data_IF_451166372453
#
_entry.id   IF_451166372453
#
_cell.length_a   1.000
_cell.length_b   1.000
_cell.length_c   1.000
_cell.angle_alpha   90.00
_cell.angle_beta   90.00
_cell.angle_gamma   90.00
#
_symmetry.space_group_name_H-M   'P 1'
#
loop_
_entity.id
_entity.type
_entity.pdbx_description
1 polymer ?
#
# COMPACT_ATOMS: atom_id res chain seq x y z
N UNK A 1 44.05 -8.05 49.52
CA UNK A 1 42.75 -8.55 48.44
C UNK A 1 42.37 -6.46 47.94
N UNK A 2 43.09 -5.99 46.93
CA UNK A 2 42.47 -4.60 46.82
C UNK A 2 41.25 -4.76 45.74
N UNK A 3 40.10 -4.77 46.13
CA UNK A 3 38.80 -4.03 45.12
C UNK A 3 39.30 -3.00 44.01
N UNK A 4 38.96 -3.36 42.77
CA UNK A 4 38.85 -2.49 41.64
C UNK A 4 37.52 -1.69 41.64
N UNK A 5 37.36 -0.49 42.04
CA UNK A 5 36.61 0.19 41.20
C UNK A 5 36.02 0.70 40.27
N UNK A 6 35.17 -0.05 39.97
CA UNK A 6 34.55 0.50 38.59
C UNK A 6 34.38 1.93 38.10
N UNK A 7 34.94 2.40 37.39
CA UNK A 7 35.08 3.74 36.58
C UNK A 7 33.57 3.27 36.08
N UNK A 8 33.20 4.49 36.44
CA UNK A 8 31.59 4.75 36.32
C UNK A 8 32.06 5.53 34.48
N UNK A 9 31.72 4.91 33.82
CA UNK A 9 31.71 5.65 32.03
C UNK A 9 31.07 7.02 32.57
N UNK A 10 31.85 7.58 31.98
CA UNK A 10 31.45 9.92 32.09
C UNK A 10 30.57 9.35 30.47
N UNK A 11 29.26 9.69 31.02
CA UNK A 11 28.64 10.29 29.82
C UNK A 11 29.11 11.87 29.32
N UNK A 12 29.94 11.68 28.05
CA UNK A 12 30.81 12.84 27.78
C UNK A 12 29.16 13.60 26.95
N UNK A 13 29.35 14.82 27.35
CA UNK A 13 28.36 15.68 27.02
C UNK A 13 28.50 15.63 25.27
N UNK A 14 27.56 15.08 24.36
CA UNK A 14 27.47 15.40 22.94
C UNK A 14 27.55 16.70 22.71
N UNK A 15 28.90 16.94 21.28
CA UNK A 15 29.35 18.16 21.11
C UNK A 15 27.96 18.40 20.80
N UNK A 16 27.88 19.93 20.04
CA UNK A 16 27.04 20.44 19.46
C UNK A 16 27.11 19.87 18.40
N UNK A 17 28.09 20.18 17.68
CA UNK A 17 28.09 19.45 16.23
C UNK A 17 27.95 17.69 15.97
N UNK A 18 28.06 17.26 16.86
CA UNK A 18 26.92 15.91 16.94
C UNK A 18 25.62 15.67 16.92
N UNK A 19 25.29 16.62 17.63
CA UNK A 19 24.07 16.52 17.55
C UNK A 19 23.46 17.34 16.79
N UNK A 20 23.89 18.45 15.64
CA UNK A 20 23.90 18.58 14.67
C UNK A 20 23.25 17.34 13.33
N UNK A 21 24.64 16.86 13.23
CA UNK A 21 24.31 15.54 12.75
C UNK A 21 23.83 14.65 12.82
N UNK A 22 23.73 14.26 13.78
CA UNK A 22 22.07 13.47 14.49
C UNK A 22 20.74 13.79 14.02
N UNK A 23 20.32 14.86 13.91
CA UNK A 23 19.58 15.50 13.53
C UNK A 23 19.11 15.42 12.20
N UNK A 24 20.08 15.77 11.50
CA UNK A 24 20.26 15.30 10.01
C UNK A 24 20.13 14.20 9.69
N UNK A 25 20.56 13.35 10.77
CA UNK A 25 20.53 11.85 10.17
C UNK A 25 19.18 11.37 10.46
N UNK A 26 18.39 12.06 11.22
CA UNK A 26 16.65 11.93 11.40
C UNK A 26 15.90 12.18 10.90
N UNK A 27 16.26 13.20 10.20
CA UNK A 27 15.40 13.78 8.96
C UNK A 27 15.43 13.00 7.52
N UNK A 28 16.37 12.82 7.25
CA UNK A 28 17.06 11.76 6.14
C UNK A 28 16.22 10.30 6.54
N UNK A 29 16.17 9.75 7.56
CA UNK A 29 15.32 8.46 8.30
C UNK A 29 14.47 8.50 8.16
N UNK A 30 13.33 9.61 8.71
CA UNK A 30 12.36 10.03 8.40
C UNK A 30 11.75 10.45 7.24
N UNK A 31 12.55 10.65 6.37
CA UNK A 31 12.27 10.72 4.57
C UNK A 31 12.03 9.52 4.29
N UNK A 32 13.19 8.64 4.08
CA UNK A 32 13.57 7.36 4.06
C UNK A 32 11.84 6.51 4.44
N UNK A 33 11.67 6.23 5.66
CA UNK A 33 10.74 5.56 5.78
C UNK A 33 8.95 5.80 5.68
N UNK A 34 9.10 7.23 5.11
CA UNK A 34 7.57 7.95 4.93
C UNK A 34 7.78 7.42 3.53
N UNK A 35 8.63 7.27 2.39
CA UNK A 35 8.72 6.98 1.08
C UNK A 35 8.23 5.22 0.80
N UNK A 36 9.13 4.47 1.90
CA UNK A 36 8.83 3.25 2.15
C UNK A 36 7.71 3.24 2.57
N UNK A 37 6.87 3.79 3.22
CA UNK A 37 5.32 4.10 3.98
C UNK A 37 4.19 4.31 2.20
N UNK A 38 4.73 5.55 2.14
CA UNK A 38 3.98 5.36 0.52
C UNK A 38 4.22 4.23 -0.52
N UNK A 39 5.08 3.66 -0.88
CA UNK A 39 5.85 2.25 -1.12
C UNK A 39 4.77 1.43 -1.15
N UNK A 40 4.62 0.98 0.33
CA UNK A 40 3.61 -0.18 0.61
C UNK A 40 2.40 -0.20 0.46
N UNK A 41 1.81 1.80 0.50
CA UNK A 41 0.54 1.65 0.41
C UNK A 41 -0.18 1.32 -0.72
N UNK A 42 0.79 1.75 -1.74
CA UNK A 42 0.75 1.53 -3.47
C UNK A 42 0.81 0.20 -3.79
N UNK A 43 1.02 -0.68 -2.71
CA UNK A 43 1.75 -1.99 -3.32
C UNK A 43 0.40 -2.98 -4.16
N UNK A 44 0.17 -3.57 -5.06
CA UNK A 44 -0.43 -4.45 -5.71
C UNK A 44 -1.25 -5.15 -4.60
N UNK A 45 -2.55 -5.78 -5.20
CA UNK A 45 -3.04 -6.96 -4.17
C UNK A 45 -2.75 -7.96 -4.29
N UNK A 46 -2.50 -9.16 -3.96
CA UNK A 46 -2.15 -10.79 -4.05
C UNK A 46 -2.57 -10.90 -5.20
N UNK A 47 -2.40 -11.78 -6.05
CA UNK A 47 -2.45 -12.40 -7.36
C UNK A 47 -3.41 -13.21 -7.13
N UNK A 48 -3.61 -14.24 -6.12
CA UNK A 48 -4.53 -14.65 -5.71
C UNK A 48 -5.56 -14.71 -5.39
N UNK A 49 -5.94 -13.07 -4.85
CA UNK A 49 -7.04 -12.75 -4.94
C UNK A 49 -7.49 -11.64 -6.10
N UNK A 50 -6.67 -11.33 -7.08
CA UNK A 50 -6.94 -10.70 -8.65
C UNK A 50 -7.59 -11.96 -9.29
N UNK A 51 -7.13 -13.03 -9.18
CA UNK A 51 -7.89 -14.02 -9.75
C UNK A 51 -9.07 -15.10 -9.39
N UNK A 52 -9.08 -14.63 -8.24
CA UNK A 52 -10.74 -14.95 -7.94
C UNK A 52 -11.91 -13.92 -8.38
N UNK A 53 -11.45 -12.74 -8.35
CA UNK A 53 -12.17 -11.48 -8.52
C UNK A 53 -12.48 -11.57 -10.12
N UNK A 54 -11.32 -12.12 -11.10
CA UNK A 54 -11.17 -12.38 -12.05
C UNK A 54 -12.00 -13.71 -12.84
N UNK A 55 -12.43 -14.68 -11.89
CA UNK A 55 -13.05 -15.93 -12.25
C UNK A 55 -14.43 -15.42 -11.80
N UNK A 56 -15.12 -14.30 -10.83
CA UNK A 56 -16.59 -14.08 -10.41
C UNK A 56 -16.67 -13.34 -11.68
N UNK A 57 -15.55 -12.04 -12.66
CA UNK A 57 -16.14 -11.23 -13.64
C UNK A 57 -16.28 -12.22 -14.43
N UNK A 58 -15.47 -13.00 -14.90
CA UNK A 58 -15.81 -13.97 -16.38
C UNK A 58 -17.20 -14.56 -16.41
N UNK A 59 -17.57 -15.56 -15.41
CA UNK A 59 -18.64 -16.09 -14.99
C UNK A 59 -19.86 -14.66 -15.15
N UNK A 60 -19.59 -13.61 -14.34
CA UNK A 60 -21.02 -12.46 -14.86
C UNK A 60 -20.66 -12.29 -16.06
N UNK A 61 -19.30 -11.82 -16.67
CA UNK A 61 -19.93 -11.71 -17.98
C UNK A 61 -20.64 -12.79 -19.19
N UNK A 62 -20.07 -13.62 -19.06
CA UNK A 62 -21.04 -14.93 -19.43
C UNK A 62 -22.54 -15.17 -19.46
N UNK A 63 -22.74 -15.36 -18.02
CA UNK A 63 -24.26 -15.07 -17.67
C UNK A 63 -24.74 -13.76 -18.26
N UNK A 64 -24.06 -12.53 -18.30
CA UNK A 64 -24.90 -11.39 -19.00
C UNK A 64 -25.55 -11.73 -20.52
N UNK A 65 -23.80 -12.00 -20.63
CA UNK A 65 -24.10 -12.21 -22.89
C UNK A 65 -25.19 -13.13 -23.01
N UNK A 66 -25.43 -14.16 -22.19
CA UNK A 66 -26.55 -15.10 -22.76
C UNK A 66 -27.87 -14.65 -22.17
N UNK A 67 -27.84 -14.07 -21.33
CA UNK A 67 -29.23 -13.62 -20.93
C UNK A 67 -29.84 -12.30 -21.82
N UNK A 68 -28.77 -11.40 -22.13
CA UNK A 68 -28.69 -10.56 -23.24
C UNK A 68 -28.98 -11.16 -24.28
N UNK A 69 -28.81 -12.26 -25.23
CA UNK A 69 -29.31 -12.97 -26.41
C UNK A 69 -30.91 -13.11 -26.19
N UNK A 70 -31.81 -13.41 -25.09
CA UNK A 70 -33.40 -13.03 -25.31
C UNK A 70 -33.53 -14.73 -25.69
N UNK A 71 -33.20 -15.84 -25.42
CA UNK A 71 -33.17 -16.76 -26.19
C UNK A 71 -34.75 -16.93 -25.91
N UNK A 72 -35.23 -17.05 -25.15
CA UNK A 72 -36.70 -16.82 -25.14
C UNK A 72 -37.63 -16.73 -26.30
N UNK A 73 -37.26 -15.98 -27.12
CA UNK A 73 -37.71 -15.44 -28.53
C UNK A 73 -37.43 -16.33 -29.64
N UNK A 74 -36.65 -17.92 -29.36
CA UNK A 74 -36.34 -18.55 -30.17
C UNK A 74 -37.70 -19.71 -30.14
N UNK A 75 -38.27 -19.60 -29.06
CA UNK A 75 -39.25 -20.19 -28.71
C UNK A 75 -40.75 -19.64 -28.94
N UNK A 76 -40.84 -18.08 -29.66
CA UNK A 76 -41.85 -17.93 -29.59
C UNK A 76 -42.46 -17.62 -31.35
N UNK A 77 -43.60 -18.98 -31.36
CA UNK A 77 -44.43 -19.09 -32.33
C UNK A 77 -44.63 -18.33 -33.49
N UNK A 78 -44.33 -16.69 -33.41
CA UNK A 78 -44.53 -15.76 -34.19
C UNK A 78 -43.21 -15.63 -35.01
N UNK A 79 -42.13 -16.36 -34.74
CA UNK A 79 -41.41 -16.28 -35.83
C UNK A 79 -40.84 -14.59 -36.36
N UNK A 80 -40.46 -13.87 -35.20
CA UNK A 80 -39.44 -12.94 -35.22
C UNK A 80 -37.96 -13.46 -35.32
N UNK A 81 -37.36 -13.69 -35.55
CA UNK A 81 -35.98 -14.97 -35.51
C UNK A 81 -35.11 -13.67 -35.36
N UNK A 82 -33.89 -13.87 -34.29
CA UNK A 82 -32.58 -13.31 -34.78
C UNK A 82 -32.25 -13.29 -32.94
N UNK A 83 -30.88 -13.19 -33.02
CA UNK A 83 -30.11 -13.40 -31.87
C UNK A 83 -29.59 -11.82 -31.77
N UNK A 84 -30.84 -10.90 -30.72
CA UNK A 84 -29.91 -9.72 -30.38
C UNK A 84 -28.66 -9.31 -30.13
N UNK A 85 -27.59 -8.87 -29.95
CA UNK A 85 -26.71 -8.38 -29.58
C UNK A 85 -26.49 -7.24 -29.15
N UNK A 86 -27.67 -6.22 -29.50
CA UNK A 86 -27.72 -5.00 -28.82
C UNK A 86 -29.60 -4.82 -29.30
N UNK A 87 -30.16 -4.71 -28.20
CA UNK A 87 -31.55 -3.96 -28.42
C UNK A 87 -31.78 -2.80 -28.69
N UNK A 88 -30.81 -1.86 -28.67
CA UNK A 88 -30.93 -0.46 -28.67
C UNK A 88 -30.20 0.25 -29.49
N UNK A 89 -28.81 -0.08 -29.83
CA UNK A 89 -28.10 0.26 -31.08
C UNK A 89 -27.03 0.45 -31.05
N UNK A 90 -26.75 0.32 -29.28
CA UNK A 90 -25.06 0.89 -28.53
C UNK A 90 -24.08 -0.16 -28.66
N UNK A 91 -23.10 0.37 -29.22
CA UNK A 91 -21.88 -0.79 -30.08
C UNK A 91 -21.92 -1.31 -28.76
N UNK A 92 -21.42 -0.88 -27.42
CA UNK A 92 -20.89 -0.80 -26.87
C UNK A 92 -21.53 -2.01 -25.71
N UNK A 93 -22.73 -2.04 -26.07
CA UNK A 93 -23.44 -2.81 -25.30
C UNK A 93 -23.16 -4.71 -26.17
N UNK A 94 -23.22 -3.97 -27.49
CA UNK A 94 -23.16 -5.48 -28.47
C UNK A 94 -21.91 -5.65 -28.58
N UNK A 95 -20.38 -5.04 -27.97
CA UNK A 95 -19.08 -5.42 -27.62
C UNK A 95 -19.38 -6.39 -26.60
N UNK A 96 -19.56 -5.68 -25.25
CA UNK A 96 -19.84 -6.53 -24.26
C UNK A 96 -20.06 -7.86 -24.44
N UNK A 97 -21.34 -8.08 -25.06
CA UNK A 97 -22.19 -9.29 -25.08
C UNK A 97 -21.43 -10.48 -26.31
N UNK A 98 -20.38 -9.73 -27.10
CA UNK A 98 -19.85 -10.74 -27.73
C UNK A 98 -18.23 -10.99 -27.01
N UNK A 99 -18.07 -10.68 -26.32
CA UNK A 99 -17.02 -10.38 -25.10
C UNK A 99 -17.53 -11.64 -24.27
N UNK A 100 -18.45 -11.62 -23.76
CA UNK A 100 -19.69 -12.39 -22.45
C UNK A 100 -19.16 -14.21 -23.47
N UNK A 101 -20.20 -13.85 -24.35
CA UNK A 101 -19.80 -14.84 -25.16
C UNK A 101 -19.02 -15.86 -25.59
N UNK A 102 -17.71 -14.89 -26.11
CA UNK A 102 -16.28 -15.49 -26.32
C UNK A 102 -15.93 -16.16 -24.98
N UNK A 103 -16.33 -15.44 -23.69
CA UNK A 103 -15.88 -15.92 -22.05
C UNK A 103 -16.81 -17.25 -21.93
N UNK A 104 -17.77 -17.48 -22.20
CA UNK A 104 -18.78 -18.65 -22.32
C UNK A 104 -18.62 -19.71 -22.95
N UNK A 105 -17.82 -19.28 -23.94
CA UNK A 105 -17.69 -20.78 -24.96
C UNK A 105 -15.73 -20.81 -24.80
N UNK A 106 -14.90 -19.74 -24.57
CA UNK A 106 -13.42 -20.18 -24.34
C UNK A 106 -12.90 -19.67 -22.57
N UNK A 107 -13.70 -19.93 -21.58
CA UNK A 107 -13.42 -19.33 -20.40
C UNK A 107 -12.18 -19.49 -19.74
N UNK A 108 -11.48 -20.47 -19.90
CA UNK A 108 -10.42 -21.40 -19.18
C UNK A 108 -9.45 -20.50 -20.42
N UNK A 109 -9.34 -20.57 -21.96
CA UNK A 109 -8.32 -19.83 -22.41
C UNK A 109 -8.16 -18.56 -22.61
N UNK A 110 -9.23 -17.35 -22.15
CA UNK A 110 -8.96 -16.31 -21.63
C UNK A 110 -8.58 -16.77 -20.17
N UNK A 111 -9.26 -17.02 -19.14
CA UNK A 111 -8.70 -16.95 -18.20
C UNK A 111 -7.05 -17.13 -17.91
N UNK A 112 -6.97 -18.03 -18.73
CA UNK A 112 -5.13 -18.62 -18.63
C UNK A 112 -4.30 -17.11 -19.38
N UNK A 113 -5.04 -16.78 -20.29
CA UNK A 113 -4.41 -15.88 -20.74
C UNK A 113 -3.96 -14.25 -20.88
N UNK A 114 -5.49 -14.45 -19.38
CA UNK A 114 -4.80 -12.90 -18.16
C UNK A 114 -4.05 -13.50 -17.22
N UNK A 115 -4.84 -14.39 -16.87
CA UNK A 115 -3.68 -15.04 -15.50
C UNK A 115 -2.14 -15.24 -15.65
N UNK A 116 -1.78 -15.26 -17.04
CA UNK A 116 -0.67 -15.47 -17.26
C UNK A 116 0.18 -13.48 -17.48
N UNK A 117 -0.58 -12.92 -18.07
CA UNK A 117 -0.03 -11.22 -18.03
C UNK A 117 0.20 -10.98 -16.68
N UNK A 118 -1.20 -10.73 -15.72
CA UNK A 118 -1.23 -10.86 -14.36
C UNK A 118 0.02 -11.42 -13.92
N UNK A 119 0.37 -12.70 -14.06
CA UNK A 119 1.72 -13.56 -13.20
C UNK A 119 2.67 -12.76 -13.65
N UNK A 120 3.09 -12.31 -15.07
CA UNK A 120 4.51 -11.26 -15.16
C UNK A 120 4.16 -10.18 -14.51
N UNK A 121 3.22 -9.39 -14.41
CA UNK A 121 3.09 -8.15 -13.55
C UNK A 121 3.42 -8.33 -12.13
N UNK A 122 2.86 -9.65 -11.36
CA UNK A 122 3.33 -9.84 -10.01
C UNK A 122 5.00 -10.28 -9.90
N UNK A 123 5.68 -10.76 -10.98
CA UNK A 123 7.01 -11.08 -10.99
C UNK A 123 7.65 -9.68 -11.00
N UNK A 124 7.51 -8.77 -11.91
CA UNK A 124 8.11 -7.20 -11.27
C UNK A 124 7.42 -6.77 -9.79
N UNK A 125 6.13 -6.37 -9.27
CA UNK A 125 5.76 -5.97 -8.43
C UNK A 125 4.92 -6.90 -7.59
N UNK A 126 5.73 -7.64 -6.50
CA UNK A 126 4.79 -8.79 -5.74
C UNK A 126 3.42 -7.90 -4.91
N UNK A 127 2.36 -8.53 -4.95
CA UNK A 127 1.04 -8.14 -3.93
C UNK A 127 1.25 -8.06 -2.77
N UNK A 128 0.74 -7.66 -2.18
CA UNK A 128 0.74 -7.34 -0.34
C UNK A 128 -0.60 -7.61 -0.37
N UNK A 129 -1.13 -8.65 0.83
CA UNK A 129 -2.07 -8.63 1.48
C UNK A 129 -2.56 -8.09 2.24
N UNK A 130 -3.77 -7.23 2.18
CA UNK A 130 -4.24 -6.50 3.51
C UNK A 130 -4.08 -6.37 4.53
N UNK A 131 -3.83 -7.82 5.59
CA UNK A 131 -3.50 -8.15 6.66
C UNK A 131 -1.77 -7.51 7.21
N UNK A 132 -0.84 -7.95 6.05
CA UNK A 132 0.70 -8.01 5.59
C UNK A 132 0.59 -6.48 5.93
N UNK A 133 0.20 -5.25 4.39
CA UNK A 133 -0.13 -4.33 4.28
C UNK A 133 -0.34 -3.50 5.40
N UNK A 134 -1.62 -3.82 6.49
CA UNK A 134 -1.71 -3.20 7.59
C UNK A 134 -0.79 -3.16 8.63
N UNK A 135 0.30 -4.46 8.59
CA UNK A 135 1.05 -4.90 9.65
C UNK A 135 2.20 -4.04 9.33
N UNK A 136 2.54 -4.46 8.44
CA UNK A 136 3.42 -2.46 8.11
C UNK A 136 3.90 -1.93 7.82
N UNK A 137 2.42 -1.06 7.78
CA UNK A 137 2.10 0.00 8.11
C UNK A 137 2.58 0.39 9.92
N UNK A 138 1.97 -0.48 10.00
CA UNK A 138 1.54 -0.38 11.79
C UNK A 138 3.55 -0.11 12.29
N UNK A 139 3.99 -0.90 12.05
CA UNK A 139 5.53 -0.99 12.08
C UNK A 139 6.08 0.21 11.73
N UNK A 140 5.61 0.75 10.19
CA UNK A 140 6.73 2.24 9.59
C UNK A 140 5.92 3.19 10.65
N UNK A 141 5.06 3.36 10.80
CA UNK A 141 4.07 4.07 11.74
C UNK A 141 5.30 4.39 12.84
N UNK A 142 5.05 3.29 13.36
CA UNK A 142 5.65 3.21 14.97
C UNK A 142 6.98 3.67 14.83
N UNK A 143 8.28 2.94 13.71
CA UNK A 143 9.29 3.38 13.60
C UNK A 143 9.71 5.14 13.18
N UNK A 144 8.50 5.77 12.33
CA UNK A 144 8.77 7.01 12.63
C UNK A 144 8.43 7.95 13.10
N UNK A 145 7.28 7.36 13.94
CA UNK A 145 6.73 7.87 15.16
C UNK A 145 8.44 7.79 16.73
N UNK A 146 8.87 6.68 16.96
CA UNK A 146 10.19 6.46 17.45
C UNK A 146 11.23 7.43 17.11
N UNK A 147 11.48 7.59 15.79
CA UNK A 147 12.40 8.37 14.56
C UNK A 147 12.06 10.21 15.11
N UNK A 148 11.27 10.83 14.84
CA UNK A 148 10.46 11.95 15.37
C UNK A 148 10.45 12.12 16.99
N UNK A 149 10.59 11.21 17.61
CA UNK A 149 10.62 11.38 19.01
C UNK A 149 12.09 11.89 19.35
N UNK A 150 13.04 10.98 19.17
CA UNK A 150 14.43 11.13 18.87
C UNK A 150 15.34 12.10 18.22
N UNK A 151 14.51 12.65 17.19
CA UNK A 151 14.91 14.44 16.49
C UNK A 151 14.50 15.33 17.42
N UNK A 152 13.17 15.31 18.28
CA UNK A 152 13.07 15.66 19.18
C UNK A 152 13.75 16.56 20.38
N UNK A 153 14.29 15.17 20.78
CA UNK A 153 14.93 14.74 21.93
C UNK A 153 16.36 15.53 21.51
N UNK A 154 17.07 15.16 20.44
CA UNK A 154 18.04 15.82 19.84
C UNK A 154 17.99 17.77 19.55
N UNK A 155 16.82 18.06 19.56
CA UNK A 155 16.49 18.99 19.46
C UNK A 155 16.64 20.23 20.82
N UNK A 156 15.92 19.63 21.88
CA UNK A 156 16.05 20.24 23.15
C UNK A 156 17.31 19.93 23.72
N UNK A 157 18.03 19.05 23.15
CA UNK A 157 19.03 18.87 23.86
C UNK A 157 20.05 20.27 23.15
N UNK A 158 19.99 20.71 22.15
CA UNK A 158 20.72 21.85 21.61
C UNK A 158 19.97 23.53 21.97
N UNK A 159 18.45 23.31 22.02
CA UNK A 159 18.21 24.14 23.29
C UNK A 159 18.56 24.44 24.24
N UNK A 160 18.95 23.54 24.94
CA UNK A 160 19.43 23.44 26.43
C UNK A 160 21.00 24.26 26.21
N UNK A 161 21.39 24.16 25.29
CA UNK A 161 23.03 24.30 24.93
C UNK A 161 23.05 25.69 24.57
N UNK A 162 21.88 26.43 24.13
CA UNK A 162 21.62 27.34 23.34
C UNK A 162 21.66 27.78 22.20
N UNK A 163 21.42 26.77 21.25
CA UNK A 163 21.37 27.27 19.94
C UNK A 163 19.98 26.35 19.52
N UNK A 164 19.17 27.51 18.73
CA UNK A 164 17.51 27.18 18.17
C UNK A 164 17.76 26.87 16.86
N UNK A 165 17.18 25.65 16.73
CA UNK A 165 16.96 25.39 15.03
C UNK A 165 15.42 24.79 15.12
N UNK A 166 14.70 25.28 13.69
CA UNK A 166 13.41 24.86 13.59
C UNK A 166 13.24 23.63 13.24
N UNK A 167 11.80 23.22 13.77
CA UNK A 167 10.88 22.06 14.05
C UNK A 167 10.94 22.21 12.39
N UNK A 168 10.71 21.03 12.40
CA UNK A 168 10.11 20.90 10.67
C UNK A 168 8.44 21.30 11.19
N UNK A 169 7.74 21.38 9.72
CA UNK A 169 6.48 21.76 9.61
C UNK A 169 5.65 20.51 9.38
N UNK A 170 6.41 19.54 9.44
CA UNK A 170 4.93 18.18 9.48
C UNK A 170 5.52 17.57 10.07
N UNK A 171 5.97 18.43 11.59
CA UNK A 171 6.53 17.52 12.74
C UNK A 171 4.74 16.92 13.49
N UNK A 172 4.89 15.27 13.97
CA UNK A 172 3.59 15.12 14.35
C UNK A 172 3.27 15.27 15.85
N UNK A 173 1.90 16.42 15.95
CA UNK A 173 1.83 16.92 17.04
C UNK A 173 2.24 16.64 18.21
N UNK A 174 1.80 14.87 18.43
CA UNK A 174 2.20 14.02 19.57
C UNK A 174 3.31 14.44 20.35
N UNK A 175 4.68 14.48 19.33
CA UNK A 175 6.00 14.86 19.84
C UNK A 175 6.23 15.72 19.88
N UNK A 176 5.42 16.91 19.32
CA UNK A 176 5.72 18.61 19.71
C UNK A 176 5.43 18.33 20.47
N UNK A 177 4.26 18.10 21.66
CA UNK A 177 3.85 18.37 22.57
C UNK A 177 4.10 16.92 23.53
N UNK A 178 5.13 16.31 23.13
CA UNK A 178 5.82 14.92 24.16
C UNK A 178 5.96 15.65 25.53
N UNK A 179 6.04 15.61 26.61
CA UNK A 179 7.19 16.35 27.78
C UNK A 179 8.36 15.24 27.70
N UNK A 180 9.23 16.28 28.16
CA UNK A 180 10.85 15.75 28.38
C UNK A 180 11.08 14.63 28.81
N UNK A 181 10.78 13.62 29.92
CA UNK A 181 10.44 12.24 30.67
C UNK A 181 10.20 11.38 29.40
N UNK A 182 9.04 11.43 28.53
CA UNK A 182 8.30 10.91 27.82
C UNK A 182 9.59 10.93 26.47
N UNK A 183 10.34 11.52 26.40
CA UNK A 183 11.42 11.84 24.77
C UNK A 183 12.80 10.72 25.52
N UNK A 184 13.34 10.32 24.40
CA UNK A 184 14.47 9.03 24.82
C UNK A 184 15.51 9.80 25.24
N UNK A 185 16.37 9.26 26.31
CA UNK A 185 17.24 9.35 26.98
C UNK A 185 18.22 9.35 25.98
N UNK A 186 19.18 10.26 25.38
CA UNK A 186 20.21 10.31 24.93
C UNK A 186 21.59 10.26 26.31
#
# INVERSE_FOLDING_TARGET
>A
MRMPTMKKAANTPASVNDLLSSIDTFRDQIGALRADRTQIEAAPRPLADVLDDLDDHLDHLATEAIDGLSLHHLRDRRGTFGLKLSQSGHAEIAVANLLGLVVATNRAAVRDLIANQLSDLEQSRPGLSDEDRLARLAELDGEILRTEMAEEAALRALERLGVQIGRRADLSPVVALAADQALPVQ
#
